data_IF_105909756809
#
_entry.id   IF_105909756809
#
_cell.length_a   1.000
_cell.length_b   1.000
_cell.length_c   1.000
_cell.angle_alpha   90.00
_cell.angle_beta   90.00
_cell.angle_gamma   90.00
#
_symmetry.space_group_name_H-M   'P 1'
#
loop_
_entity.id
_entity.type
_entity.pdbx_description
1 polymer ?
#
# COMPACT_ATOMS: atom_id res chain seq x y z
N UNK A 1 -24.14 35.08 8.19
CA UNK A 1 -24.44 33.38 9.43
C UNK A 1 -23.28 32.25 7.94
N UNK A 2 -22.49 32.53 6.88
CA UNK A 2 -21.91 31.43 6.09
C UNK A 2 -20.59 32.05 5.53
N UNK A 3 -20.03 32.39 6.76
CA UNK A 3 -18.34 32.70 6.77
C UNK A 3 -17.59 31.89 6.75
N UNK A 4 -17.64 30.88 7.08
CA UNK A 4 -17.19 29.46 7.22
C UNK A 4 -16.98 28.83 6.13
N UNK A 5 -18.12 29.09 4.84
CA UNK A 5 -18.02 28.34 3.60
C UNK A 5 -17.26 28.97 2.72
N UNK A 6 -16.50 27.82 1.98
CA UNK A 6 -15.79 28.56 1.20
C UNK A 6 -16.30 28.80 -0.38
N UNK A 7 -15.00 29.57 -1.27
CA UNK A 7 -16.17 29.58 -2.76
C UNK A 7 -16.71 28.93 -3.46
N UNK A 8 -16.34 27.16 -3.71
CA UNK A 8 -16.30 26.45 -3.56
C UNK A 8 -18.06 25.86 -3.04
N UNK A 9 -18.43 25.75 -2.07
CA UNK A 9 -19.25 25.75 -1.74
C UNK A 9 -20.65 26.83 -2.06
N UNK A 10 -20.05 27.87 -2.35
CA UNK A 10 -21.05 29.02 -2.44
C UNK A 10 -21.61 28.77 -3.80
N UNK A 11 -20.69 28.60 -4.57
CA UNK A 11 -21.02 28.67 -6.10
C UNK A 11 -22.14 26.95 -6.27
N UNK A 12 -21.63 26.21 -5.74
CA UNK A 12 -22.56 25.04 -5.69
C UNK A 12 -23.63 25.42 -4.97
N UNK A 13 -24.29 26.07 -3.63
CA UNK A 13 -25.49 26.31 -3.51
C UNK A 13 -25.98 27.44 -4.53
N UNK A 14 -25.24 28.21 -5.04
CA UNK A 14 -26.09 29.25 -6.02
C UNK A 14 -26.58 28.53 -7.17
N UNK A 15 -25.93 27.40 -7.75
CA UNK A 15 -26.49 26.64 -8.69
C UNK A 15 -27.84 25.62 -8.56
N UNK A 16 -27.66 25.33 -7.28
CA UNK A 16 -28.92 24.62 -6.77
C UNK A 16 -29.77 25.39 -5.67
N UNK A 17 -30.02 26.61 -5.56
CA UNK A 17 -30.50 27.25 -4.70
C UNK A 17 -31.96 26.92 -4.83
N UNK A 18 -32.64 26.77 -6.28
CA UNK A 18 -33.84 26.92 -6.08
C UNK A 18 -34.55 25.60 -5.87
N UNK A 19 -33.66 24.48 -6.36
CA UNK A 19 -33.79 23.02 -6.01
C UNK A 19 -33.85 23.01 -4.45
N UNK A 20 -32.79 23.03 -3.70
CA UNK A 20 -32.57 22.84 -2.30
C UNK A 20 -33.46 23.52 -1.17
N UNK A 21 -33.96 24.61 -1.83
CA UNK A 21 -35.20 26.02 -1.19
C UNK A 21 -35.88 26.61 -1.98
N UNK A 22 -37.40 25.71 -2.18
CA UNK A 22 -38.51 25.71 -2.16
C UNK A 22 -39.18 27.19 -2.12
N UNK A 23 -38.60 27.84 -1.25
CA UNK A 23 -39.33 28.51 -0.22
C UNK A 23 -38.43 30.03 -0.38
N UNK A 24 -39.49 31.07 0.12
CA UNK A 24 -38.85 32.21 -0.23
C UNK A 24 -37.81 32.25 1.02
N UNK A 25 -36.64 33.50 0.56
CA UNK A 25 -35.38 32.96 1.22
C UNK A 25 -34.84 33.31 2.80
N UNK A 26 -36.25 34.76 2.92
CA UNK A 26 -36.35 35.17 4.35
C UNK A 26 -37.09 34.21 5.38
N UNK A 27 -37.53 32.77 4.79
CA UNK A 27 -38.21 31.94 5.81
C UNK A 27 -37.53 30.63 5.99
N UNK A 28 -36.37 30.85 5.48
CA UNK A 28 -35.17 29.50 5.60
C UNK A 28 -34.52 30.10 6.96
N UNK A 29 -34.36 28.58 7.47
CA UNK A 29 -33.36 28.68 8.44
C UNK A 29 -32.20 29.05 8.35
N UNK A 30 -30.99 29.74 8.27
CA UNK A 30 -29.43 29.81 7.99
C UNK A 30 -29.08 28.23 8.85
N UNK A 31 -29.53 27.85 9.79
CA UNK A 31 -28.96 26.34 10.04
C UNK A 31 -29.00 25.32 9.47
N UNK A 32 -30.64 25.43 8.41
CA UNK A 32 -30.43 24.23 7.34
C UNK A 32 -29.99 24.87 6.47
N UNK A 33 -30.08 25.98 5.80
CA UNK A 33 -29.19 26.43 4.83
C UNK A 33 -27.53 26.06 5.04
N UNK A 34 -27.02 25.66 6.03
CA UNK A 34 -25.85 25.47 6.19
C UNK A 34 -25.57 23.92 5.83
N UNK A 35 -26.77 23.15 7.00
CA UNK A 35 -26.41 21.68 6.33
C UNK A 35 -26.98 20.94 5.65
N UNK A 36 -27.99 21.38 4.97
CA UNK A 36 -28.18 20.99 3.19
C UNK A 36 -26.66 21.11 2.39
N UNK A 37 -26.20 22.54 2.63
CA UNK A 37 -24.83 22.39 2.00
C UNK A 37 -23.85 21.85 2.30
N UNK A 38 -23.33 21.59 3.14
CA UNK A 38 -22.41 20.80 3.87
C UNK A 38 -22.65 19.31 2.91
N UNK A 39 -24.05 18.53 3.47
CA UNK A 39 -23.97 17.55 2.80
C UNK A 39 -24.11 17.86 1.14
N UNK A 40 -24.49 18.66 0.64
CA UNK A 40 -24.01 18.37 -0.72
C UNK A 40 -22.41 18.68 -1.47
N UNK A 41 -22.19 19.41 -0.55
CA UNK A 41 -20.40 19.66 -0.51
C UNK A 41 -19.76 18.11 -0.53
N UNK A 42 -20.12 17.58 0.90
CA UNK A 42 -19.56 16.28 0.87
C UNK A 42 -19.57 15.35 -0.37
N UNK A 43 -21.27 14.93 -0.49
CA UNK A 43 -21.60 13.74 -1.38
C UNK A 43 -20.73 14.47 -3.01
N UNK A 44 -20.88 16.03 -3.15
CA UNK A 44 -19.99 15.88 -4.66
C UNK A 44 -18.42 15.68 -4.51
N UNK A 45 -17.79 15.76 -2.96
CA UNK A 45 -16.42 15.52 -2.60
C UNK A 45 -16.49 13.78 -2.88
N UNK A 46 -17.47 12.76 -2.60
CA UNK A 46 -17.43 11.84 -2.25
C UNK A 46 -17.28 10.87 -3.60
N UNK A 47 -18.66 11.76 -4.64
CA UNK A 47 -18.89 11.27 -6.29
C UNK A 47 -17.63 11.44 -6.77
N UNK A 48 -16.53 12.92 -6.61
CA UNK A 48 -15.66 12.85 -7.15
C UNK A 48 -14.11 11.79 -6.75
N UNK A 49 -14.30 11.64 -5.91
CA UNK A 49 -13.05 10.22 -5.22
C UNK A 49 -13.51 9.45 -6.07
N UNK A 50 -14.87 8.89 -5.72
CA UNK A 50 -15.31 7.51 -6.50
C UNK A 50 -14.94 7.35 -8.08
N UNK A 51 -15.36 8.94 -8.38
CA UNK A 51 -14.72 8.66 -9.63
C UNK A 51 -13.42 8.41 -10.29
N UNK A 52 -12.47 9.09 -9.48
CA UNK A 52 -10.97 8.93 -9.73
C UNK A 52 -10.92 7.64 -9.41
N UNK A 53 -11.36 7.19 -8.39
CA UNK A 53 -11.06 5.28 -8.25
C UNK A 53 -11.47 4.67 -9.41
N UNK A 54 -12.71 4.90 -10.05
CA UNK A 54 -13.42 4.45 -10.99
C UNK A 54 -12.70 4.33 -12.07
N UNK A 55 -11.74 5.54 -12.42
CA UNK A 55 -11.10 5.53 -13.71
C UNK A 55 -10.11 5.00 -13.84
N UNK A 56 -9.44 4.93 -12.09
CA UNK A 56 -8.03 4.17 -11.93
C UNK A 56 -8.18 2.57 -12.06
N UNK A 57 -8.90 2.11 -11.17
CA UNK A 57 -9.66 0.87 -11.85
C UNK A 57 -9.86 0.54 -13.30
N UNK A 58 -10.58 1.12 -14.44
CA UNK A 58 -10.78 1.17 -15.63
C UNK A 58 -9.32 1.41 -16.69
N UNK A 59 -8.42 2.24 -16.07
CA UNK A 59 -6.69 2.17 -16.77
C UNK A 59 -6.39 1.01 -16.67
N UNK A 60 -6.64 0.39 -15.56
CA UNK A 60 -5.91 -1.10 -15.39
C UNK A 60 -6.39 -1.89 -15.75
N UNK A 61 -7.60 -2.08 -15.78
CA UNK A 61 -9.00 -3.42 -16.67
C UNK A 61 -10.27 -2.60 -17.62
N UNK A 62 -9.19 -2.50 -18.84
CA UNK A 62 -9.98 -1.88 -19.62
C UNK A 62 -11.00 -2.70 -20.08
N UNK A 63 -11.23 -4.26 -20.08
CA UNK A 63 -12.22 -4.77 -20.86
C UNK A 63 -13.46 -5.05 -19.74
N UNK A 64 -13.26 -4.13 -18.33
CA UNK A 64 -14.55 -4.76 -17.86
C UNK A 64 -15.71 -3.51 -17.54
N UNK A 65 -17.11 -4.10 -17.55
CA UNK A 65 -18.00 -3.71 -17.88
C UNK A 65 -17.82 -2.22 -16.26
N UNK A 66 -18.73 -1.12 -16.83
CA UNK A 66 -18.99 -0.01 -16.07
C UNK A 66 -19.38 -0.38 -14.60
N UNK A 67 -20.61 -0.75 -14.57
CA UNK A 67 -21.35 -1.16 -13.39
C UNK A 67 -20.17 -1.99 -12.68
N UNK A 68 -19.36 -3.05 -12.87
CA UNK A 68 -18.81 -3.79 -12.59
C UNK A 68 -17.84 -2.73 -12.03
N UNK A 69 -16.52 -1.97 -12.28
CA UNK A 69 -16.02 -0.87 -11.86
C UNK A 69 -16.53 0.16 -11.08
N UNK A 70 -18.00 0.66 -10.95
CA UNK A 70 -18.41 1.22 -10.10
C UNK A 70 -18.59 0.86 -8.91
N UNK A 71 -19.47 -0.04 -8.66
CA UNK A 71 -19.69 -1.29 -8.11
C UNK A 71 -18.58 -1.21 -6.74
N UNK A 72 -17.51 -1.61 -7.53
CA UNK A 72 -16.07 -1.98 -6.85
C UNK A 72 -15.57 -0.74 -6.56
N UNK A 73 -15.56 0.56 -7.23
CA UNK A 73 -15.13 2.10 -6.73
C UNK A 73 -15.58 2.27 -5.58
N UNK A 74 -16.65 2.49 -5.70
CA UNK A 74 -17.87 2.69 -4.61
C UNK A 74 -17.81 2.01 -3.36
N UNK A 75 -17.46 0.76 -3.31
CA UNK A 75 -17.16 -0.42 -2.09
C UNK A 75 -15.89 0.22 -1.54
N UNK A 76 -14.91 0.17 -2.54
CA UNK A 76 -13.57 0.51 -1.82
C UNK A 76 -13.39 1.87 -1.09
N UNK A 77 -14.09 2.79 -1.86
CA UNK A 77 -14.14 3.90 -0.69
C UNK A 77 -15.25 3.85 0.17
N UNK A 78 -16.30 3.16 0.56
CA UNK A 78 -16.74 2.98 1.89
C UNK A 78 -16.09 2.26 2.44
N UNK A 79 -14.92 1.13 2.04
CA UNK A 79 -14.54 0.20 3.38
C UNK A 79 -12.87 0.91 3.65
N UNK A 80 -12.50 1.65 2.31
CA UNK A 80 -10.96 1.71 2.84
C UNK A 80 -10.71 2.83 3.16
N UNK A 81 -10.36 3.46 3.99
CA UNK A 81 -10.18 4.45 4.47
C UNK A 81 -8.77 5.16 4.61
N UNK A 82 -8.12 4.43 3.92
CA UNK A 82 -6.15 4.55 3.55
C UNK A 82 -5.79 4.83 1.98
N UNK A 83 -5.53 6.02 1.45
CA UNK A 83 -4.98 5.98 0.29
C UNK A 83 -3.76 5.50 0.29
N UNK A 84 -3.11 5.46 1.29
CA UNK A 84 -1.92 4.21 0.78
C UNK A 84 -1.98 2.62 1.07
N UNK A 85 -3.03 2.61 1.30
CA UNK A 85 -3.48 1.00 1.14
C UNK A 85 -4.45 0.90 -0.12
N UNK A 86 -4.83 2.07 -0.71
CA UNK A 86 -5.59 1.71 -1.84
C UNK A 86 -4.46 2.17 -2.99
N UNK A 87 -3.62 2.91 -2.81
CA UNK A 87 -1.96 2.72 -3.59
C UNK A 87 -1.50 1.39 -3.51
N UNK A 88 -1.87 0.57 -2.06
CA UNK A 88 -0.80 -1.02 -2.65
C UNK A 88 -1.78 -2.04 -3.35
N UNK A 89 -2.87 -1.61 -3.62
CA UNK A 89 -3.36 -2.45 -4.46
C UNK A 89 -3.26 -2.29 -5.60
N UNK A 90 -3.16 -1.15 -6.25
CA UNK A 90 -2.83 -1.05 -7.55
C UNK A 90 -1.33 -1.63 -7.61
N UNK A 91 -0.26 -0.77 -7.11
CA UNK A 91 1.16 -1.51 -6.99
C UNK A 91 1.25 -3.16 -7.21
N UNK A 92 0.47 -3.68 -6.42
CA UNK A 92 0.66 -4.79 -6.13
C UNK A 92 -0.87 -5.67 -7.29
N UNK A 93 -1.01 -5.08 -7.88
CA UNK A 93 -2.47 -5.72 -8.64
C UNK A 93 -2.35 -7.33 -9.05
N UNK A 94 -1.49 -7.09 -9.60
CA UNK A 94 -1.30 -9.01 -10.33
C UNK A 94 -1.43 -10.05 -9.10
N UNK A 95 -1.43 -9.77 -7.68
CA UNK A 95 -1.28 -10.26 -6.56
C UNK A 95 -2.52 -10.42 -5.69
N UNK A 96 -3.39 -8.58 -6.07
CA UNK A 96 -4.35 -8.21 -5.47
C UNK A 96 -5.55 -8.84 -5.79
N UNK A 97 -5.62 -8.60 -7.28
CA UNK A 97 -6.67 -8.75 -8.04
C UNK A 97 -6.73 -10.05 -8.78
N UNK A 98 -6.73 -11.24 -8.06
CA UNK A 98 -6.84 -12.48 -8.39
C UNK A 98 -8.00 -13.27 -8.95
N UNK A 99 -8.94 -12.31 -8.66
CA UNK A 99 -10.45 -13.07 -9.29
C UNK A 99 -10.87 -11.83 -10.32
N UNK A 100 -12.11 -12.10 -11.42
CA UNK A 100 -12.38 -11.60 -11.78
C UNK A 100 -13.17 -10.28 -11.06
N UNK A 101 -13.19 -8.84 -11.72
CA UNK A 101 -13.77 -8.09 -10.54
C UNK A 101 -14.89 -7.78 -9.83
N UNK A 102 -15.73 -8.76 -10.75
CA UNK A 102 -16.82 -9.09 -10.74
C UNK A 102 -17.50 -9.24 -9.24
N UNK A 103 -16.68 -10.74 -8.80
CA UNK A 103 -16.34 -11.49 -7.62
C UNK A 103 -15.61 -10.71 -6.61
N UNK A 104 -14.88 -9.59 -6.74
CA UNK A 104 -14.53 -8.82 -6.16
C UNK A 104 -15.14 -7.73 -5.22
N UNK A 105 -14.63 -7.38 -3.84
CA UNK A 105 -15.33 -6.50 -2.90
C UNK A 105 -13.67 -5.35 -1.93
N UNK A 106 -14.40 -5.09 -1.29
CA UNK A 106 -12.95 -4.33 -0.20
C UNK A 106 -12.37 -5.11 0.46
N UNK A 107 -13.41 -6.11 0.98
CA UNK A 107 -12.86 -6.89 2.07
C UNK A 107 -12.14 -8.25 1.59
N UNK A 108 -11.95 -8.65 0.29
CA UNK A 108 -11.65 -9.45 -0.62
C UNK A 108 -10.22 -8.95 -1.15
N UNK A 109 -10.14 -7.64 -1.56
CA UNK A 109 -9.26 -6.75 -1.97
C UNK A 109 -8.04 -6.90 -0.94
N UNK A 110 -8.73 -5.88 0.62
CA UNK A 110 -7.73 -6.13 1.80
C UNK A 110 -7.09 -7.43 2.33
N UNK A 111 -8.00 -8.91 2.32
CA UNK A 111 -7.26 -10.33 2.58
C UNK A 111 -6.62 -10.40 1.58
N UNK A 112 -6.61 -9.91 0.28
CA UNK A 112 -5.59 -10.94 -0.63
C UNK A 112 -4.01 -9.95 -0.40
N UNK A 113 -4.68 -8.62 -0.24
CA UNK A 113 -3.43 -7.57 0.19
C UNK A 113 -2.74 -8.18 1.21
N UNK A 114 -3.31 -8.39 2.24
CA UNK A 114 -2.84 -8.88 4.28
C UNK A 114 -1.92 -10.78 3.34
N UNK A 115 -2.83 -11.27 2.80
CA UNK A 115 -1.82 -12.76 2.39
C UNK A 115 -1.03 -12.49 1.24
N UNK A 116 -0.64 -11.56 0.58
CA UNK A 116 0.49 -11.40 -0.27
C UNK A 116 1.34 -11.09 0.43
N UNK A 117 1.62 -9.56 1.59
CA UNK A 117 2.37 -9.45 2.58
C UNK A 117 2.87 -10.26 3.09
N UNK A 118 2.23 -11.17 3.74
CA UNK A 118 2.59 -12.10 4.54
C UNK A 118 3.38 -13.06 4.23
N UNK A 119 3.05 -13.54 2.62
CA UNK A 119 3.85 -14.62 1.98
C UNK A 119 5.10 -13.51 1.67
N UNK A 120 5.19 -12.06 1.15
CA UNK A 120 6.40 -11.92 1.11
C UNK A 120 7.19 -11.85 2.57
N UNK A 121 6.71 -11.68 3.68
CA UNK A 121 7.60 -11.89 4.83
C UNK A 121 8.16 -13.15 4.92
N UNK A 122 7.19 -14.10 4.87
CA UNK A 122 7.64 -15.60 4.82
C UNK A 122 9.01 -15.76 3.70
N UNK A 123 8.81 -15.42 3.07
CA UNK A 123 9.81 -15.68 1.65
C UNK A 123 11.08 -14.92 1.80
N UNK A 124 10.95 -13.49 2.89
CA UNK A 124 11.86 -12.92 3.02
C UNK A 124 12.77 -13.13 4.44
N UNK A 125 12.27 -14.15 5.26
CA UNK A 125 12.52 -14.84 6.53
C UNK A 125 13.24 -15.96 6.10
N UNK A 126 12.75 -17.00 5.39
CA UNK A 126 13.08 -17.92 4.42
C UNK A 126 14.85 -17.97 3.66
N UNK A 127 14.50 -16.74 3.03
CA UNK A 127 15.68 -16.16 2.09
C UNK A 127 16.81 -15.66 3.34
N UNK A 128 16.56 -15.09 4.17
CA UNK A 128 17.33 -14.65 5.76
C UNK A 128 18.02 -16.10 6.35
N UNK A 129 17.22 -17.01 6.51
CA UNK A 129 17.80 -18.34 7.13
C UNK A 129 18.63 -19.10 5.92
N UNK A 130 18.18 -18.82 4.91
CA UNK A 130 18.98 -19.81 3.95
C UNK A 130 20.61 -18.87 3.62
N UNK A 131 20.63 -17.68 3.69
CA UNK A 131 21.85 -16.65 4.29
C UNK A 131 23.00 -16.89 5.20
N UNK A 132 22.02 -17.59 6.14
CA UNK A 132 22.72 -17.75 7.97
C UNK A 132 22.88 -19.46 7.65
N UNK A 133 22.51 -20.29 7.18
CA UNK A 133 23.02 -21.23 6.62
C UNK A 133 24.35 -21.54 6.03
N UNK A 134 24.01 -20.71 4.59
CA UNK A 134 25.54 -20.50 3.72
C UNK A 134 26.14 -19.86 4.05
N UNK A 135 26.74 -18.87 5.31
CA UNK A 135 27.46 -18.56 6.09
C UNK A 135 27.59 -20.05 6.93
N UNK A 136 26.90 -20.56 7.89
CA UNK A 136 27.48 -21.51 8.67
C UNK A 136 28.29 -22.28 7.98
N UNK A 137 27.67 -22.89 6.78
CA UNK A 137 28.24 -24.19 5.85
C UNK A 137 29.81 -23.36 5.52
N UNK A 138 29.99 -22.54 5.67
CA UNK A 138 31.43 -21.48 4.54
C UNK A 138 32.11 -21.87 5.93
N UNK A 139 31.54 -22.02 7.31
CA UNK A 139 33.30 -21.78 8.18
C UNK A 139 32.76 -22.99 9.35
N UNK A 140 32.05 -24.05 8.71
CA UNK A 140 32.03 -25.44 9.33
C UNK A 140 32.86 -25.98 9.98
N UNK A 141 33.82 -25.64 9.36
CA UNK A 141 35.03 -26.39 10.19
C UNK A 141 35.54 -25.67 11.88
N UNK A 142 35.20 -24.02 11.75
CA UNK A 142 35.17 -23.47 12.86
C UNK A 142 34.22 -23.32 14.24
N UNK A 143 32.94 -24.31 13.71
CA UNK A 143 31.94 -24.12 14.65
C UNK A 143 31.13 -22.62 15.33
N UNK A 144 31.00 -21.61 14.23
CA UNK A 144 30.73 -20.08 14.75
C UNK A 144 29.17 -20.39 15.48
N UNK A 145 29.44 -20.12 16.80
CA UNK A 145 28.44 -19.75 18.11
C UNK A 145 27.54 -18.59 16.88
N UNK A 146 26.27 -19.79 17.54
CA UNK A 146 24.84 -19.09 17.19
C UNK A 146 24.39 -17.55 17.10
N UNK A 147 25.21 -17.18 18.32
CA UNK A 147 25.22 -15.27 18.51
C UNK A 147 25.96 -14.87 17.56
N UNK A 148 27.18 -15.41 17.55
CA UNK A 148 27.88 -14.50 15.86
C UNK A 148 27.49 -14.49 14.56
N UNK A 149 26.85 -15.72 14.45
CA UNK A 149 26.31 -16.36 12.89
C UNK A 149 24.99 -15.35 12.72
N UNK A 150 24.20 -14.97 13.96
CA UNK A 150 23.03 -14.31 14.16
C UNK A 150 23.58 -12.53 13.83
N UNK A 151 24.94 -12.54 14.21
CA UNK A 151 25.01 -11.37 14.05
C UNK A 151 25.68 -10.43 12.70
N UNK A 152 26.51 -11.40 12.18
CA UNK A 152 26.67 -11.58 10.83
C UNK A 152 25.59 -11.19 9.81
N UNK A 153 25.49 -12.38 9.85
CA UNK A 153 23.40 -12.41 9.06
C UNK A 153 22.69 -10.88 9.18
N UNK A 154 22.47 -10.53 10.50
CA UNK A 154 21.67 -9.36 11.02
C UNK A 154 22.23 -8.17 9.84
N UNK A 155 23.84 -7.99 10.38
CA UNK A 155 24.65 -6.74 9.17
C UNK A 155 24.10 -6.88 8.07
N UNK A 156 24.43 -8.10 7.58
CA UNK A 156 24.57 -8.54 5.96
C UNK A 156 22.94 -7.87 5.51
N UNK A 157 21.69 -8.67 6.00
CA UNK A 157 20.68 -8.01 5.94
C UNK A 157 20.81 -6.63 5.54
N UNK A 158 20.93 -5.60 6.32
CA UNK A 158 20.67 -4.55 7.04
C UNK A 158 21.47 -3.75 5.68
N UNK A 159 22.34 -3.98 4.79
CA UNK A 159 22.46 -3.78 4.21
C UNK A 159 22.38 -4.31 2.27
N UNK A 160 22.06 -5.28 2.54
CA UNK A 160 21.48 -6.12 1.07
C UNK A 160 19.72 -5.50 1.01
N UNK A 161 19.22 -5.32 1.74
CA UNK A 161 17.53 -4.70 1.89
C UNK A 161 16.83 -5.66 1.18
N UNK A 162 16.94 -5.57 -0.30
CA UNK A 162 16.32 -6.61 -0.85
C UNK A 162 16.16 -7.89 -0.52
N UNK A 163 15.02 -8.60 -0.42
CA UNK A 163 14.98 -10.01 -0.39
C UNK A 163 15.95 -10.46 -2.00
N UNK A 164 15.83 -10.27 -2.83
CA UNK A 164 16.59 -11.16 -4.47
C UNK A 164 18.21 -10.41 -4.10
N UNK A 165 18.40 -9.43 -3.46
CA UNK A 165 19.93 -9.00 -3.17
C UNK A 165 20.36 -10.16 -2.13
N UNK A 166 19.58 -10.27 -1.51
CA UNK A 166 20.30 -11.35 0.01
C UNK A 166 20.11 -12.79 -0.92
N UNK A 167 19.38 -12.79 -1.77
CA UNK A 167 19.77 -14.58 -2.15
C UNK A 167 20.98 -14.51 -3.04
N UNK A 168 21.18 -13.51 -3.88
CA UNK A 168 21.84 -13.37 -5.17
C UNK A 168 23.46 -13.65 -3.87
N UNK A 169 23.35 -12.81 -2.98
CA UNK A 169 24.57 -12.64 -2.43
C UNK A 169 24.83 -14.33 -1.59
N UNK A 170 24.14 -14.97 -1.08
CA UNK A 170 23.69 -15.99 0.01
C UNK A 170 24.38 -16.98 -1.73
N UNK A 171 24.26 -17.36 -2.42
CA UNK A 171 24.75 -17.58 -3.41
C UNK A 171 26.05 -17.76 -4.06
N UNK A 172 26.27 -16.47 -3.82
CA UNK A 172 27.47 -16.33 -4.32
C UNK A 172 28.63 -15.78 -3.11
N UNK A 173 28.18 -16.34 -1.90
CA UNK A 173 28.95 -16.05 -0.36
C UNK A 173 30.26 -16.23 -0.51
N UNK A 174 30.86 -17.31 -0.66
CA UNK A 174 32.11 -17.49 -0.89
C UNK A 174 33.21 -16.32 -1.68
N UNK A 175 32.99 -15.75 -2.19
CA UNK A 175 33.24 -14.78 -3.40
C UNK A 175 33.79 -13.56 -2.29
N UNK A 176 32.36 -13.51 -1.36
CA UNK A 176 32.69 -11.83 -0.75
C UNK A 176 33.34 -11.76 0.64
N UNK A 177 32.64 -12.92 1.36
CA UNK A 177 32.79 -12.91 2.76
C UNK A 177 34.76 -13.89 2.85
N UNK A 178 35.30 -12.66 4.01
CA UNK A 178 36.44 -13.34 4.65
C UNK A 178 37.22 -14.71 4.87
N UNK A 179 38.16 -14.79 4.76
CA UNK A 179 38.31 -16.13 5.92
C UNK A 179 38.54 -16.00 7.14
N UNK A 180 37.92 -16.93 8.20
CA UNK A 180 37.54 -17.26 9.04
C UNK A 180 38.25 -15.97 10.34
N UNK A 181 39.99 -16.05 10.58
CA UNK A 181 40.32 -15.29 11.23
C UNK A 181 40.59 -13.55 10.92
N UNK A 182 39.86 -13.28 9.96
CA UNK A 182 39.54 -11.66 9.33
C UNK A 182 38.14 -11.56 9.57
N UNK A 183 37.34 -12.70 10.22
CA UNK A 183 35.69 -12.08 9.98
C UNK A 183 35.36 -10.83 11.62
N UNK A 184 36.32 -11.06 12.18
CA UNK A 184 36.24 -9.92 13.26
C UNK A 184 36.64 -8.83 12.89
N UNK A 185 37.22 -8.30 11.65
CA UNK A 185 37.45 -7.52 11.45
C UNK A 185 36.05 -7.18 9.59
N UNK A 186 35.54 -7.62 9.46
CA UNK A 186 34.10 -7.89 8.44
C UNK A 186 33.37 -6.62 9.05
N UNK A 187 33.38 -6.25 7.65
CA UNK A 187 32.17 -5.12 7.88
C UNK A 187 31.62 -5.18 6.67
N UNK A 188 29.93 -5.43 7.22
CA UNK A 188 28.94 -5.76 5.91
C UNK A 188 28.85 -4.16 4.84
N UNK A 189 28.93 -3.15 5.41
CA UNK A 189 29.05 -1.96 4.20
C UNK A 189 29.37 -1.75 3.48
N UNK A 190 31.47 -2.84 3.15
CA UNK A 190 31.64 -2.75 2.17
C UNK A 190 31.39 -3.57 0.98
N UNK A 191 29.97 -4.58 1.28
CA UNK A 191 29.71 -5.38 0.05
C UNK A 191 28.63 -4.12 -0.70
N UNK A 192 27.96 -3.51 -0.09
CA UNK A 192 27.12 -3.00 -1.11
C UNK A 192 27.75 -2.03 -2.10
N UNK A 193 29.29 -1.50 -1.89
CA UNK A 193 29.73 -1.19 -2.54
C UNK A 193 30.22 -1.29 -3.54
N UNK A 194 30.49 -2.97 -3.45
CA UNK A 194 31.03 -3.96 -4.86
C UNK A 194 30.36 -4.52 -5.66
#
# INVERSE_FOLDING_TARGET
>A
CLKDCNSKMLKKLHRNCQMLFPVKFHQIDPRVIREKLFKLYDEGVAREDIAQLQLRIKSHFLDEPLDVVVRLATDIFHYVHSQETVDQFFRYKSHVFKEALSSLDAQKLMRNLAEYKEFKRVERLETIEFLKQQIDQLYVDEKIKEEKLREYTESLVAELRRTSFIKLFAENLAAFMPKYNELKHFNAPRIASA
#
